data_IF_807914928456
#
_entry.id   IF_807914928456
#
_cell.length_a   1.000
_cell.length_b   1.000
_cell.length_c   1.000
_cell.angle_alpha   90.00
_cell.angle_beta   90.00
_cell.angle_gamma   90.00
#
_symmetry.space_group_name_H-M   'P 1'
#
loop_
_entity.id
_entity.type
_entity.pdbx_description
1 polymer ?
#
# COMPACT_ATOMS: atom_id res chain seq x y z
N UNK A 1 -12.34 15.76 -14.92
CA UNK A 1 -11.46 15.22 -13.34
C UNK A 1 -11.02 13.95 -13.37
N UNK A 2 -9.70 13.62 -13.36
CA UNK A 2 -9.62 11.82 -13.03
C UNK A 2 -9.60 11.77 -11.66
N UNK A 3 -10.48 11.05 -10.86
CA UNK A 3 -9.55 10.99 -9.18
C UNK A 3 -9.38 9.22 -9.30
N UNK A 4 -8.67 9.90 -8.91
CA UNK A 4 -7.27 8.52 -8.47
C UNK A 4 -8.05 7.70 -6.95
N UNK A 5 -8.41 6.73 -7.56
CA UNK A 5 -9.14 5.97 -6.19
C UNK A 5 -8.07 5.10 -5.21
N UNK A 6 -8.14 6.01 -4.20
CA UNK A 6 -6.89 5.14 -2.94
C UNK A 6 -7.32 4.67 -2.23
N UNK A 7 -6.59 3.31 -1.74
CA UNK A 7 -7.42 2.37 -0.49
C UNK A 7 -6.34 3.11 0.90
N UNK A 8 -8.00 3.36 1.76
CA UNK A 8 -7.10 4.00 3.08
C UNK A 8 -6.84 2.80 4.03
N UNK A 9 -6.15 2.52 5.11
CA UNK A 9 -5.36 1.68 5.69
C UNK A 9 -7.01 1.07 7.07
N UNK A 10 -8.18 1.46 6.95
CA UNK A 10 -9.18 0.90 7.50
C UNK A 10 -9.94 0.24 7.01
N UNK A 11 -10.13 0.58 5.48
CA UNK A 11 -10.74 0.15 4.32
C UNK A 11 -9.97 -0.78 3.85
N UNK A 12 -8.59 -0.87 3.80
CA UNK A 12 -7.84 -2.28 3.42
C UNK A 12 -8.23 -3.86 3.69
N UNK A 13 -7.94 -4.45 3.06
CA UNK A 13 -8.55 -5.90 2.93
C UNK A 13 -7.38 -6.53 4.04
N UNK A 14 -7.38 -7.53 4.73
CA UNK A 14 -6.36 -8.12 5.44
C UNK A 14 -4.83 -7.66 4.77
N UNK A 15 -5.13 -8.59 3.36
CA UNK A 15 -3.93 -8.86 2.51
C UNK A 15 -3.15 -7.15 2.66
N UNK A 16 -4.01 -6.48 2.16
CA UNK A 16 -3.03 -4.98 1.69
C UNK A 16 -2.56 -4.44 2.81
N UNK A 17 -3.95 -4.61 4.06
CA UNK A 17 -2.93 -4.22 5.08
C UNK A 17 -1.59 -4.77 5.87
N UNK A 18 -1.41 -5.86 5.56
CA UNK A 18 -0.17 -6.38 6.03
C UNK A 18 0.61 -5.67 5.26
N UNK A 19 0.55 -5.57 4.35
CA UNK A 19 1.45 -4.93 3.10
C UNK A 19 1.77 -3.57 3.71
N UNK A 20 0.70 -2.84 4.06
CA UNK A 20 0.96 -1.55 4.55
C UNK A 20 1.72 -1.92 6.10
N UNK A 21 1.30 -2.20 6.83
CA UNK A 21 2.10 -2.42 7.92
C UNK A 21 3.50 -2.88 7.68
N UNK A 22 3.82 -3.80 7.08
CA UNK A 22 5.51 -4.21 6.22
C UNK A 22 6.09 -2.92 5.86
N UNK A 23 5.41 -1.90 4.96
CA UNK A 23 5.91 -0.71 4.35
C UNK A 23 5.91 0.68 5.39
N UNK A 24 5.18 0.29 6.52
CA UNK A 24 5.32 1.28 7.78
C UNK A 24 6.67 1.23 8.64
N UNK A 25 6.63 0.18 8.91
CA UNK A 25 8.03 -0.64 9.29
C UNK A 25 9.04 -1.01 8.95
N UNK A 26 8.92 -1.08 7.92
CA UNK A 26 10.26 -0.63 7.05
C UNK A 26 10.77 0.58 7.22
N UNK A 27 9.85 1.41 7.03
CA UNK A 27 10.11 2.91 6.32
C UNK A 27 10.29 3.25 7.89
N UNK A 28 9.87 2.87 8.96
CA UNK A 28 9.86 3.84 10.51
C UNK A 28 9.15 5.01 10.30
N UNK A 29 7.69 4.50 10.03
CA UNK A 29 6.68 5.67 9.51
C UNK A 29 5.38 5.31 10.31
N UNK A 30 4.23 6.10 10.35
CA UNK A 30 3.08 5.45 10.86
C UNK A 30 2.16 5.78 9.95
N UNK A 31 2.10 6.03 8.26
CA UNK A 31 1.42 6.47 7.72
C UNK A 31 2.13 5.71 5.95
N UNK A 32 1.30 5.85 4.77
CA UNK A 32 1.67 5.31 3.80
C UNK A 32 1.34 6.28 3.19
N UNK A 33 2.57 6.19 1.47
CA UNK A 33 2.00 7.18 0.65
C UNK A 33 0.75 6.93 -0.20
N UNK A 34 0.75 8.15 -0.84
CA UNK A 34 -0.78 8.21 -1.66
C UNK A 34 -0.59 6.65 -2.85
N UNK A 35 0.86 7.17 -3.57
CA UNK A 35 1.43 5.89 -4.20
C UNK A 35 0.94 5.18 -3.98
N UNK A 36 1.30 4.25 -2.84
CA UNK A 36 0.93 2.93 -2.78
C UNK A 36 -0.50 2.65 -2.07
N UNK A 37 -1.10 3.99 -1.76
CA UNK A 37 -2.66 3.68 -1.50
C UNK A 37 -3.44 3.38 -2.86
N UNK A 38 -2.52 4.15 -4.13
CA UNK A 38 -3.37 4.43 -5.25
C UNK A 38 -2.89 2.41 -5.70
N UNK A 39 -2.36 2.27 -5.89
CA UNK A 39 -1.41 0.99 -5.93
C UNK A 39 -2.43 -0.41 -5.19
N UNK A 40 -2.85 -0.03 -4.32
CA UNK A 40 -3.66 -0.78 -3.25
C UNK A 40 -5.14 -1.28 -3.91
N UNK A 41 -5.56 -0.15 -4.87
CA UNK A 41 -6.68 -0.88 -5.69
C UNK A 41 -6.37 -2.37 -6.83
N UNK A 42 -5.37 -2.75 -6.51
CA UNK A 42 -4.43 -4.21 -7.37
C UNK A 42 -4.08 -4.56 -6.84
N UNK A 43 -4.70 -5.26 -5.24
CA UNK A 43 -3.96 -5.81 -4.34
C UNK A 43 -2.22 -6.57 -5.06
N UNK A 44 -2.30 -7.63 -6.11
CA UNK A 44 -1.65 -8.04 -6.35
C UNK A 44 -0.26 -7.24 -6.79
N UNK A 45 -0.51 -5.93 -7.72
CA UNK A 45 0.43 -5.49 -7.95
C UNK A 45 1.12 -4.29 -6.99
N UNK A 46 0.50 -4.05 -5.97
CA UNK A 46 0.91 -3.65 -4.92
C UNK A 46 2.06 -4.46 -4.29
N UNK A 47 1.38 -5.55 -3.89
CA UNK A 47 2.60 -6.56 -3.13
C UNK A 47 3.68 -6.46 -4.06
N UNK A 48 3.77 -7.19 -5.65
CA UNK A 48 5.37 -7.17 -6.28
C UNK A 48 5.87 -6.24 -6.60
N UNK A 49 5.15 -4.71 -6.43
CA UNK A 49 5.71 -3.36 -6.46
C UNK A 49 6.67 -3.45 -4.93
N UNK A 50 5.76 -3.89 -3.67
CA UNK A 50 6.84 -3.64 -2.83
C UNK A 50 7.99 -4.86 -2.75
N UNK A 51 7.28 -6.07 -3.27
CA UNK A 51 7.97 -6.82 -2.88
C UNK A 51 9.86 -6.97 -3.71
N UNK A 52 9.41 -6.22 -5.01
CA UNK A 52 11.02 -5.39 -5.51
C UNK A 52 11.68 -4.75 -4.85
N UNK A 53 10.67 -3.32 -4.47
CA UNK A 53 11.42 -2.91 -3.64
C UNK A 53 12.17 -3.03 -2.28
N UNK A 54 11.70 -3.97 -1.53
CA UNK A 54 12.57 -4.39 -0.36
C UNK A 54 13.75 -5.27 -0.28
N UNK A 55 13.99 -5.84 -1.44
CA UNK A 55 15.13 -6.55 -2.10
C UNK A 55 16.29 -5.69 -2.11
#
# INVERSE_FOLDING_TARGET
MTMVKMVEYQEASDEVRAVYDDIMATRKTDWVNNFWKALATHPETLKRTWARSTH
#
